data_IF_732316780465
#
_entry.id   IF_732316780465
#
_cell.length_a   1.000
_cell.length_b   1.000
_cell.length_c   1.000
_cell.angle_alpha   90.00
_cell.angle_beta   90.00
_cell.angle_gamma   90.00
#
_symmetry.space_group_name_H-M   'P 1'
#
loop_
_entity.id
_entity.type
_entity.pdbx_description
1 polymer ?
#
# COMPACT_ATOMS: atom_id res chain seq x y z
N UNK A 1 -8.66 13.45 -6.04
CA UNK A 1 -9.44 12.64 -6.63
C UNK A 1 -9.83 11.05 -6.68
N UNK A 2 -8.35 11.00 -6.82
CA UNK A 2 -7.87 9.65 -6.91
C UNK A 2 -7.88 8.36 -5.66
N UNK A 3 -6.89 8.83 -5.14
CA UNK A 3 -6.87 7.99 -3.79
C UNK A 3 -8.08 7.34 -2.81
N UNK A 4 -9.03 8.34 -2.80
CA UNK A 4 -10.33 7.96 -2.18
C UNK A 4 -10.94 6.99 -2.96
N UNK A 5 -11.18 6.71 -4.26
CA UNK A 5 -11.40 5.80 -5.47
C UNK A 5 -10.88 4.90 -5.53
N UNK A 6 -9.39 4.66 -4.72
CA UNK A 6 -8.48 3.75 -4.47
C UNK A 6 -8.61 2.88 -3.80
N UNK A 7 -8.39 3.73 -2.18
CA UNK A 7 -8.96 3.22 -1.07
C UNK A 7 -10.55 2.29 -1.18
N UNK A 8 -11.52 2.49 -1.74
CA UNK A 8 -12.91 2.19 -1.62
C UNK A 8 -12.61 0.87 -2.30
N UNK A 9 -12.10 0.92 -3.98
CA UNK A 9 -11.79 -0.01 -4.84
C UNK A 9 -11.17 -1.50 -3.73
N UNK A 10 -9.96 -0.97 -3.58
CA UNK A 10 -9.20 -1.65 -2.80
C UNK A 10 -9.61 -2.75 -1.44
N UNK A 11 -10.02 -1.86 -0.80
CA UNK A 11 -10.70 -2.26 0.19
C UNK A 11 -12.14 -3.40 0.12
N UNK A 12 -12.55 -3.23 -1.18
CA UNK A 12 -13.57 -3.82 -1.80
C UNK A 12 -13.07 -5.51 -1.89
N UNK A 13 -11.50 -5.11 -2.50
CA UNK A 13 -10.89 -6.27 -3.03
C UNK A 13 -9.70 -6.83 -1.58
N UNK A 14 -9.76 -5.88 -0.81
CA UNK A 14 -8.57 -6.76 0.36
C UNK A 14 -9.22 -7.63 1.27
N UNK A 15 -9.87 -8.82 1.07
CA UNK A 15 -9.96 -9.92 1.45
C UNK A 15 -8.59 -10.50 1.78
N UNK A 16 -7.58 -10.47 1.09
CA UNK A 16 -6.58 -11.31 1.29
C UNK A 16 -5.31 -10.15 2.11
N UNK A 17 -5.24 -8.70 2.51
CA UNK A 17 -3.98 -7.99 2.96
C UNK A 17 -3.37 -7.80 1.84
N UNK A 18 -3.96 -7.76 0.46
CA UNK A 18 -3.14 -7.56 -0.79
C UNK A 18 -2.75 -5.75 -0.57
N UNK A 19 -3.37 -4.91 -0.22
CA UNK A 19 -3.29 -3.69 0.18
C UNK A 19 -2.56 -2.96 0.85
N UNK A 20 -2.10 -3.81 1.87
CA UNK A 20 -1.34 -4.10 3.55
C UNK A 20 0.10 -4.21 2.43
N UNK A 21 0.01 -5.39 1.74
CA UNK A 21 1.23 -5.82 0.99
C UNK A 21 1.90 -5.01 0.15
N UNK A 22 1.44 -4.47 -0.70
CA UNK A 22 0.90 -3.09 -1.50
C UNK A 22 2.38 -2.13 -1.15
N UNK A 23 1.33 -1.62 0.62
CA UNK A 23 1.88 -0.17 0.96
C UNK A 23 3.43 -0.79 1.49
N UNK A 24 3.60 -2.00 2.12
CA UNK A 24 4.80 -2.71 2.69
C UNK A 24 6.03 -2.74 1.55
N UNK A 25 5.47 -2.95 0.01
CA UNK A 25 6.59 -3.51 -0.57
C UNK A 25 6.58 -1.99 -1.31
N UNK A 26 6.09 -0.90 -1.31
CA UNK A 26 6.30 -0.07 -2.11
C UNK A 26 7.42 0.89 -1.01
N UNK A 27 6.71 1.07 0.10
CA UNK A 27 7.51 1.43 1.20
C UNK A 27 8.89 0.89 1.29
N UNK A 28 9.12 -0.43 1.45
CA UNK A 28 10.47 -0.88 1.05
C UNK A 28 10.99 -0.95 -0.34
N UNK A 29 10.96 -0.44 -1.17
CA UNK A 29 11.20 0.10 -2.44
C UNK A 29 11.76 1.22 -2.39
N UNK A 30 10.95 2.13 -1.89
CA UNK A 30 10.94 3.89 -1.52
C UNK A 30 12.62 3.77 -0.51
N UNK A 31 13.00 3.28 0.33
CA UNK A 31 14.16 3.04 0.78
C UNK A 31 15.38 2.21 0.31
N UNK A 32 14.91 1.68 -1.18
CA UNK A 32 16.23 1.19 -1.84
C UNK A 32 16.59 2.01 -2.60
N UNK A 33 16.47 3.22 -2.90
CA UNK A 33 16.93 4.08 -3.66
C UNK A 33 16.37 3.76 -5.67
N UNK A 34 15.15 3.05 -5.65
CA UNK A 34 14.31 2.25 -7.09
C UNK A 34 13.65 3.85 -7.43
N UNK A 35 13.67 3.81 -8.62
CA UNK A 35 12.74 4.86 -9.27
C UNK A 35 11.34 4.21 -9.36
N UNK A 36 10.59 5.14 -8.15
CA UNK A 36 9.02 5.16 -8.23
C UNK A 36 8.47 5.57 -9.71
N UNK A 37 7.33 4.98 -9.68
CA UNK A 37 5.85 5.35 -10.59
C UNK A 37 5.11 6.05 -9.38
N UNK A 38 5.25 6.87 -10.45
CA UNK A 38 3.95 8.57 -9.83
C UNK A 38 3.00 7.93 -8.86
N UNK A 39 2.16 6.70 -9.55
CA UNK A 39 0.99 6.05 -8.20
C UNK A 39 2.05 5.23 -7.08
N UNK A 40 3.28 4.78 -7.04
CA UNK A 40 4.02 4.64 -5.89
C UNK A 40 4.43 5.52 -5.24
N UNK A 41 4.67 6.95 -6.17
CA UNK A 41 4.79 7.97 -5.32
C UNK A 41 4.10 7.88 -4.38
N UNK A 42 2.62 8.16 -4.72
CA UNK A 42 1.35 8.97 -4.13
C UNK A 42 1.09 7.81 -2.94
N UNK A 43 1.55 6.64 -2.95
CA UNK A 43 1.11 6.35 -1.78
C UNK A 43 1.75 5.92 -0.71
N UNK A 44 3.34 5.74 -0.92
CA UNK A 44 4.45 6.44 -0.01
C UNK A 44 4.15 8.54 0.60
N UNK A 45 3.51 8.94 0.09
CA UNK A 45 3.75 10.27 0.49
C UNK A 45 2.32 10.08 1.13
N UNK A 46 0.90 9.73 0.76
CA UNK A 46 -0.12 9.43 1.23
C UNK A 46 0.36 8.81 2.83
N UNK A 47 0.96 7.98 2.79
CA UNK A 47 0.95 6.77 4.17
C UNK A 47 1.79 7.89 5.40
N UNK A 48 3.33 8.75 4.60
CA UNK A 48 3.81 9.43 5.30
C UNK A 48 2.91 10.65 5.87
N UNK A 49 2.27 11.43 5.12
CA UNK A 49 1.70 11.97 5.54
C UNK A 49 0.43 11.45 6.91
N UNK A 50 -0.09 10.69 6.33
CA UNK A 50 -1.21 10.08 7.55
C UNK A 50 -0.34 9.52 9.10
N UNK A 51 1.07 8.94 8.52
CA UNK A 51 1.95 9.01 10.38
C UNK A 51 2.26 10.29 10.78
N UNK A 52 2.17 11.24 9.98
CA UNK A 52 2.55 12.46 10.59
C UNK A 52 1.65 13.39 11.59
N UNK A 53 0.20 13.20 10.85
CA UNK A 53 -0.93 13.62 11.38
C UNK A 53 -2.06 12.73 12.10
N UNK A 54 -2.00 11.44 12.47
CA UNK A 54 -2.26 10.35 12.54
C UNK A 54 -1.81 9.66 13.90
N UNK A 55 -1.98 10.17 15.44
CA UNK A 55 -1.19 9.40 16.40
C UNK A 55 -1.19 7.81 16.45
N UNK A 56 0.35 7.03 16.75
CA UNK A 56 0.32 5.86 16.35
C UNK A 56 -0.85 4.73 16.77
N UNK A 57 -1.65 5.17 17.95
CA UNK A 57 -2.08 4.52 18.43
C UNK A 57 -3.50 4.79 18.08
N UNK A 58 -3.86 4.96 17.48
CA UNK A 58 -5.27 5.54 16.91
C UNK A 58 -5.94 4.29 15.69
N UNK A 59 -6.75 3.37 16.97
CA UNK A 59 -7.53 2.36 15.71
C UNK A 59 -8.28 2.31 14.87
N UNK A 60 -8.35 2.86 13.73
CA UNK A 60 -9.15 3.10 12.63
C UNK A 60 -9.16 2.45 10.81
N UNK A 61 -9.73 2.18 10.32
CA UNK A 61 -10.16 1.84 9.03
C UNK A 61 -8.83 1.44 8.17
N UNK A 62 -7.64 2.64 8.79
CA UNK A 62 -6.49 3.22 8.06
C UNK A 62 -5.37 2.28 8.90
N UNK A 63 -5.10 2.52 9.95
CA UNK A 63 -4.38 1.60 11.07
C UNK A 63 -3.39 0.26 10.53
N UNK A 64 -4.37 -0.80 9.60
CA UNK A 64 -3.69 -1.71 9.25
C UNK A 64 -2.65 -1.64 8.57
N UNK A 65 -2.60 -0.64 7.18
CA UNK A 65 -2.19 0.15 6.51
C UNK A 65 -1.16 0.73 6.99
N UNK A 66 -1.37 2.02 7.89
CA UNK A 66 -0.14 2.70 8.48
C UNK A 66 0.72 1.57 9.01
N UNK A 67 0.75 0.61 9.64
CA UNK A 67 1.23 -1.13 10.25
C UNK A 67 2.25 -1.25 9.35
N UNK A 68 1.22 -1.47 7.93
CA UNK A 68 2.21 -2.46 6.79
C UNK A 68 3.06 -1.14 6.34
N UNK A 69 2.82 0.34 5.93
CA UNK A 69 3.58 1.06 5.80
C UNK A 69 5.22 0.89 6.32
N UNK A 70 5.16 0.90 8.27
CA UNK A 70 5.91 0.92 8.87
C UNK A 70 6.73 -0.24 8.54
N UNK A 71 6.52 -1.87 8.56
CA UNK A 71 7.10 -2.79 8.66
C UNK A 71 7.80 -2.49 7.51
N UNK A 72 7.61 -1.98 5.69
CA UNK A 72 8.41 -1.63 5.01
C UNK A 72 9.65 -0.67 4.82
N UNK A 73 8.93 0.67 5.73
CA UNK A 73 10.25 1.25 5.67
C UNK A 73 11.59 0.91 6.95
N UNK A 74 10.82 -0.18 7.50
CA UNK A 74 11.65 -0.90 9.23
C UNK A 74 12.22 -1.89 8.09
N UNK A 75 12.02 -2.79 7.75
CA UNK A 75 12.36 -3.98 7.18
C UNK A 75 13.19 -4.11 5.60
N UNK A 76 12.94 -2.47 4.87
CA UNK A 76 13.57 -2.28 3.72
C UNK A 76 13.95 -3.55 2.51
N UNK A 77 12.74 -4.95 2.99
CA UNK A 77 12.92 -6.11 2.48
C UNK A 77 11.45 -6.51 2.16
N UNK A 78 11.30 -6.40 0.74
CA UNK A 78 10.21 -6.92 0.15
C UNK A 78 10.04 -8.53 0.29
N UNK A 79 10.96 -9.37 1.31
CA UNK A 79 10.48 -10.79 1.52
C UNK A 79 9.98 -10.52 3.03
N UNK A 80 10.47 -9.57 3.33
CA UNK A 80 9.99 -9.41 4.92
C UNK A 80 8.46 -8.82 4.63
N UNK A 81 7.92 -7.70 4.11
CA UNK A 81 6.41 -8.09 3.19
C UNK A 81 5.96 -9.75 2.51
N UNK A 82 6.37 -9.99 1.96
CA UNK A 82 5.77 -10.77 1.66
C UNK A 82 5.49 -11.82 2.52
N UNK A 83 6.21 -12.07 3.67
CA UNK A 83 6.13 -13.19 4.36
C UNK A 83 5.20 -12.28 5.62
N UNK A 84 5.21 -11.23 6.13
CA UNK A 84 3.88 -10.48 7.13
C UNK A 84 2.84 -10.80 5.85
N UNK A 85 2.52 -10.79 4.89
CA UNK A 85 1.32 -10.68 3.79
C UNK A 85 1.20 -11.76 3.10
N UNK A 86 1.24 -12.81 3.56
CA UNK A 86 1.56 -14.35 2.55
C UNK A 86 -0.33 -14.80 2.31
N UNK A 87 -1.08 -14.19 2.91
CA UNK A 87 -2.46 -14.23 2.10
C UNK A 87 -2.49 -13.86 0.30
N UNK A 88 -1.55 -12.69 0.57
CA UNK A 88 -1.59 -12.20 -1.10
C UNK A 88 -0.64 -12.92 -1.84
N UNK A 89 -1.49 -13.49 -2.71
CA UNK A 89 -0.60 -13.99 -3.46
C UNK A 89 -0.11 -13.29 -4.71
N UNK A 90 -0.87 -12.39 -5.14
CA UNK A 90 -0.15 -11.06 -6.23
C UNK A 90 0.99 -10.15 -5.44
N UNK A 91 1.72 -9.91 -6.99
CA UNK A 91 2.49 -9.18 -6.77
C UNK A 91 2.39 -7.82 -7.14
N UNK A 92 3.16 -6.74 -6.01
CA UNK A 92 2.59 -5.18 -6.64
C UNK A 92 2.36 -5.18 -7.85
N UNK A 93 2.91 -5.42 -8.53
CA UNK A 93 2.40 -4.75 -10.12
C UNK A 93 1.29 -5.26 -10.81
N UNK A 94 0.91 -6.57 -9.94
CA UNK A 94 -0.39 -7.27 -10.40
C UNK A 94 -1.81 -6.30 -9.46
N UNK A 95 -1.22 -6.15 -8.01
CA UNK A 95 -1.99 -5.44 -7.74
C UNK A 95 -2.31 -3.75 -8.23
N UNK A 96 -1.68 -3.04 -8.70
CA UNK A 96 -0.99 -2.19 -9.20
C UNK A 96 -2.51 -2.03 -11.13
N UNK A 97 -1.80 -3.36 -11.31
CA UNK A 97 -2.33 -3.76 -12.57
C UNK A 97 -4.03 -3.40 -12.64
N UNK A 98 -4.43 -4.52 -11.46
CA UNK A 98 -5.99 -4.81 -11.02
C UNK A 98 -6.63 -3.07 -10.71
N UNK A 99 -6.11 -2.20 -10.01
CA UNK A 99 -6.09 -1.17 -9.43
C UNK A 99 -7.03 -0.16 -10.74
N UNK A 100 -5.57 -0.49 -11.93
CA UNK A 100 -5.59 0.64 -13.06
C UNK A 100 -6.56 0.18 -13.93
N UNK A 101 -7.18 -1.13 -13.95
CA UNK A 101 -8.05 -1.50 -14.72
C UNK A 101 -9.28 -1.17 -14.14
N UNK A 102 -9.75 -0.86 -13.01
CA UNK A 102 -11.14 -0.67 -12.32
C UNK A 102 -11.20 0.67 -12.29
N UNK A 103 -10.33 1.74 -12.57
CA UNK A 103 -10.41 2.83 -12.40
C UNK A 103 -11.16 2.78 -14.16
N UNK A 104 -10.16 2.58 -15.04
CA UNK A 104 -11.00 2.76 -16.57
C UNK A 104 -11.66 2.25 -16.95
N UNK A 105 -12.92 1.15 -16.53
CA UNK A 105 -13.82 0.63 -16.35
C UNK A 105 -14.97 1.77 -15.80
N UNK A 106 -14.72 2.66 -15.01
CA UNK A 106 -15.67 3.39 -14.41
C UNK A 106 -15.27 4.84 -15.30
N UNK A 107 -14.65 5.09 -15.89
CA UNK A 107 -14.39 6.61 -16.55
C UNK A 107 -15.17 6.16 -18.06
#
# INVERSE_FOLDING_TARGET
EDVTKFFLLVSLLDQDSCLQKLVCDVHAKSGDGKILSLYENNIVTTFEVMTAVIPENTEDSTAPFRKAAKIGVTSKSLQTCTSSFSSCSYSTEQIIKMGNRVSAKRA
#
